data_IF_720915943112
#
_entry.id   IF_720915943112
#
_cell.length_a   1.000
_cell.length_b   1.000
_cell.length_c   1.000
_cell.angle_alpha   90.00
_cell.angle_beta   90.00
_cell.angle_gamma   90.00
#
_symmetry.space_group_name_H-M   'P 1'
#
loop_
_entity.id
_entity.type
_entity.pdbx_description
1 polymer ?
#
# COMPACT_ATOMS: atom_id res chain seq x y z
N UNK A 1 15.21 15.69 -24.69
CA UNK A 1 15.01 16.02 -23.54
C UNK A 1 13.33 15.38 -23.14
N UNK A 2 13.23 15.08 -21.87
CA UNK A 2 11.84 14.46 -21.64
C UNK A 2 11.51 14.99 -20.57
N UNK A 3 10.11 15.75 -20.17
CA UNK A 3 10.04 16.52 -18.93
C UNK A 3 8.59 15.14 -18.56
N UNK A 4 8.48 14.55 -17.05
CA UNK A 4 7.80 14.22 -17.16
C UNK A 4 6.73 14.77 -15.69
N UNK A 5 5.33 15.45 -16.00
CA UNK A 5 5.26 16.26 -14.75
C UNK A 5 4.25 15.47 -14.00
N UNK A 6 5.40 15.72 -12.28
CA UNK A 6 4.60 15.13 -11.71
C UNK A 6 3.13 15.00 -10.96
N UNK A 7 2.44 14.00 -10.46
CA UNK A 7 1.27 14.27 -10.15
C UNK A 7 0.67 14.86 -9.49
N UNK A 8 -0.74 14.83 -8.93
CA UNK A 8 -0.90 15.10 -7.17
C UNK A 8 -1.24 14.16 -6.59
N UNK A 9 -1.26 13.91 -5.43
CA UNK A 9 -1.27 12.94 -4.28
C UNK A 9 -2.87 12.15 -4.63
N UNK A 10 -4.23 13.45 -4.90
CA UNK A 10 -5.42 13.21 -5.14
C UNK A 10 -5.29 11.56 -5.88
N UNK A 11 -4.30 11.63 -7.16
CA UNK A 11 -3.81 10.59 -8.01
C UNK A 11 -3.74 9.49 -7.87
N UNK A 12 -3.04 9.74 -6.47
CA UNK A 12 -2.69 8.07 -6.31
C UNK A 12 -4.39 7.36 -5.38
N UNK A 13 -5.40 7.33 -5.44
CA UNK A 13 -6.72 7.27 -5.25
C UNK A 13 -6.90 6.00 -6.05
N UNK A 14 -6.81 4.50 -5.21
CA UNK A 14 -6.74 3.44 -6.07
C UNK A 14 -7.63 2.23 -5.54
N UNK A 15 -9.14 1.96 -6.03
CA UNK A 15 -10.09 0.68 -5.55
C UNK A 15 -9.05 -0.41 -6.54
N UNK A 16 -8.68 -0.65 -6.93
CA UNK A 16 -7.96 -1.68 -7.62
C UNK A 16 -9.39 -2.65 -8.59
N UNK A 17 -9.90 -1.65 -9.26
CA UNK A 17 -10.97 -2.47 -9.92
C UNK A 17 -10.52 -2.80 -11.74
N UNK A 18 -9.83 -1.87 -11.34
CA UNK A 18 -9.20 -2.14 -12.93
C UNK A 18 -7.56 -2.29 -12.79
N UNK A 19 -7.02 -2.81 -12.30
CA UNK A 19 -5.45 -3.20 -12.27
C UNK A 19 -5.04 -2.29 -11.13
N UNK A 20 -3.53 -2.24 -10.42
CA UNK A 20 -2.76 -1.75 -9.68
C UNK A 20 -2.98 0.04 -9.84
N UNK A 21 -3.80 0.50 -10.80
CA UNK A 21 -3.73 1.89 -11.00
C UNK A 21 -2.48 2.70 -11.42
N UNK A 22 -1.97 3.09 -10.11
CA UNK A 22 -0.36 3.90 -10.06
C UNK A 22 0.77 3.26 -9.77
N UNK A 23 0.10 2.43 -8.36
CA UNK A 23 1.09 1.57 -7.86
C UNK A 23 1.56 0.34 -8.95
N UNK A 24 3.33 0.34 -8.34
CA UNK A 24 4.06 -0.35 -8.81
C UNK A 24 4.09 -1.52 -7.82
N UNK A 25 4.04 -2.96 -8.73
CA UNK A 25 4.11 -4.00 -8.11
C UNK A 25 4.94 -4.91 -8.14
N UNK A 26 6.43 -4.34 -8.44
CA UNK A 26 7.33 -5.36 -9.19
C UNK A 26 8.33 -4.91 -7.90
N UNK A 27 8.10 -3.96 -6.98
CA UNK A 27 9.38 -2.92 -6.47
C UNK A 27 9.58 -4.06 -5.04
N UNK A 28 8.99 -5.25 -4.55
CA UNK A 28 8.87 -6.68 -3.48
C UNK A 28 9.85 -7.52 -3.65
N UNK A 29 10.30 -8.65 -3.24
CA UNK A 29 10.43 -9.86 -3.42
C UNK A 29 9.51 -10.61 -4.34
N UNK A 30 8.43 -10.34 -4.11
CA UNK A 30 7.04 -11.24 -4.60
C UNK A 30 6.14 -9.88 -4.84
N UNK A 31 5.71 -9.83 -6.27
CA UNK A 31 4.25 -9.57 -6.71
C UNK A 31 2.70 -9.57 -5.54
N UNK A 32 2.49 -8.56 -4.90
CA UNK A 32 1.15 -8.66 -4.51
C UNK A 32 -0.09 -9.52 -5.71
N UNK A 33 -1.28 -9.74 -5.19
CA UNK A 33 -2.36 -10.41 -6.04
C UNK A 33 -3.37 -9.58 -6.45
N UNK A 34 -4.01 -9.62 -7.40
CA UNK A 34 -5.31 -8.93 -7.28
C UNK A 34 -6.41 -10.26 -7.43
N UNK A 35 -7.39 -10.32 -6.17
CA UNK A 35 -8.41 -10.67 -5.92
C UNK A 35 -10.08 -9.88 -6.49
N UNK A 36 -10.72 -11.21 -6.53
CA UNK A 36 -11.96 -10.36 -6.40
C UNK A 36 -12.71 -11.27 -5.40
N UNK A 37 -14.08 -10.66 -5.20
CA UNK A 37 -14.95 -11.24 -3.82
C UNK A 37 -14.45 -10.80 -2.46
N UNK A 38 -15.39 -10.31 -1.10
CA UNK A 38 -15.11 -10.01 0.11
C UNK A 38 -14.07 -8.47 -0.32
N UNK A 39 -14.58 -7.74 -0.92
CA UNK A 39 -13.12 -6.03 -0.91
C UNK A 39 -14.25 -5.43 0.23
N UNK A 40 -13.89 -4.51 0.74
CA UNK A 40 -13.84 -3.82 1.63
C UNK A 40 -15.22 -2.38 0.88
N UNK A 41 -14.87 -2.49 -0.59
CA UNK A 41 -15.91 -1.63 -1.31
C UNK A 41 -15.25 -2.29 -2.82
N UNK A 42 -16.34 -2.11 -3.35
CA UNK A 42 -15.85 -2.74 -4.87
C UNK A 42 -16.31 -4.04 -5.01
N UNK A 43 -15.49 -4.65 -6.20
CA UNK A 43 -15.40 -6.15 -5.92
C UNK A 43 -13.98 -6.68 -5.94
N UNK A 44 -12.77 -5.66 -5.98
CA UNK A 44 -11.43 -6.55 -6.11
C UNK A 44 -10.75 -5.88 -4.92
N UNK A 45 -9.58 -6.30 -4.32
CA UNK A 45 -8.57 -5.91 -4.02
C UNK A 45 -7.36 -6.55 -3.58
N UNK A 46 -6.47 -6.18 -3.53
CA UNK A 46 -4.89 -6.60 -3.21
C UNK A 46 -4.68 -7.41 -2.20
N UNK A 47 -3.85 -8.95 -2.82
CA UNK A 47 -3.58 -9.77 -1.56
C UNK A 47 -2.02 -10.36 -1.38
N UNK A 48 -2.06 -10.53 -0.35
CA UNK A 48 -0.57 -11.36 0.06
C UNK A 48 -1.14 -12.76 0.88
N UNK A 49 -0.46 -13.86 0.08
CA UNK A 49 -0.49 -14.79 0.87
C UNK A 49 0.37 -14.55 2.16
N UNK A 50 0.69 -15.15 3.30
CA UNK A 50 1.55 -14.61 4.32
C UNK A 50 2.02 -16.75 4.72
N UNK A 51 1.69 -17.37 4.25
CA UNK A 51 2.06 -18.64 4.95
C UNK A 51 2.23 -19.19 3.85
N UNK A 52 3.23 -20.66 3.80
CA UNK A 52 3.72 -21.71 2.66
C UNK A 52 5.32 -21.22 2.24
N UNK A 53 5.49 -20.88 1.16
CA UNK A 53 6.61 -20.47 0.40
C UNK A 53 6.94 -19.25 0.10
N UNK A 54 5.90 -18.20 0.97
CA UNK A 54 6.04 -16.94 1.02
C UNK A 54 6.26 -16.20 2.62
N UNK A 55 6.51 -17.16 3.64
CA UNK A 55 7.46 -16.72 4.84
C UNK A 55 8.48 -16.27 4.35
N UNK A 56 8.64 -15.07 5.04
CA UNK A 56 9.63 -14.11 5.69
C UNK A 56 10.34 -12.97 4.14
N UNK A 57 8.63 -13.30 3.05
CA UNK A 57 9.18 -12.71 1.90
C UNK A 57 8.52 -11.12 2.23
N UNK A 58 9.42 -10.39 1.40
CA UNK A 58 8.69 -9.01 1.24
C UNK A 58 7.89 -8.96 0.09
N UNK A 59 6.90 -8.27 0.48
CA UNK A 59 5.64 -8.13 -0.56
C UNK A 59 5.66 -6.05 -0.68
N UNK A 60 6.26 -5.39 -1.92
CA UNK A 60 5.99 -3.80 -1.89
C UNK A 60 5.01 -3.37 -3.25
N UNK A 61 3.89 -2.67 -2.64
CA UNK A 61 3.33 -1.93 -3.33
C UNK A 61 3.82 -0.20 -3.27
N UNK A 62 4.32 0.14 -4.38
CA UNK A 62 4.80 1.42 -4.27
C UNK A 62 4.48 2.75 -5.11
N UNK A 63 4.18 3.46 -4.84
CA UNK A 63 3.67 4.83 -5.15
C UNK A 63 4.64 5.12 -6.52
N UNK A 64 4.09 6.30 -7.49
CA UNK A 64 4.57 7.06 -8.36
C UNK A 64 4.89 7.88 -7.66
N UNK A 65 6.06 8.85 -7.80
CA UNK A 65 6.72 10.10 -6.53
C UNK A 65 5.30 11.27 -7.34
N UNK A 66 4.55 12.01 -6.46
CA UNK A 66 3.50 12.67 -6.18
C UNK A 66 3.78 13.96 -5.39
N UNK A 67 3.14 15.02 -5.81
CA UNK A 67 3.57 16.72 -5.35
C UNK A 67 2.32 17.09 -4.61
N UNK A 68 2.44 17.62 -3.17
CA UNK A 68 1.40 17.70 -2.09
C UNK A 68 1.33 19.27 -2.15
N UNK A 69 0.32 19.74 -2.57
CA UNK A 69 -0.09 20.87 -2.62
C UNK A 69 -0.88 21.51 -1.40
N UNK A 70 -0.86 20.82 -0.15
CA UNK A 70 -1.71 20.98 1.29
C UNK A 70 -0.89 19.50 2.16
N UNK A 71 -1.52 19.27 2.74
CA UNK A 71 -1.06 18.66 3.99
C UNK A 71 -2.81 17.89 3.58
N UNK A 72 -1.92 16.18 3.72
CA UNK A 72 -2.95 15.21 3.20
C UNK A 72 -2.30 13.71 4.02
N UNK A 73 -3.65 12.85 3.86
CA UNK A 73 -3.56 11.98 4.60
C UNK A 73 -3.74 10.28 3.47
N UNK A 74 -3.12 9.60 4.00
CA UNK A 74 -3.42 7.85 3.08
C UNK A 74 -4.83 7.35 3.79
N UNK A 75 -5.42 7.28 3.35
CA UNK A 75 -6.62 6.75 3.91
C UNK A 75 -7.07 4.94 3.00
N UNK A 76 -6.87 4.07 3.94
CA UNK A 76 -6.91 2.68 3.63
C UNK A 76 -7.86 1.50 3.81
N UNK A 77 -7.97 0.67 3.82
CA UNK A 77 -8.87 -0.54 4.87
C UNK A 77 -7.78 -1.64 4.07
N UNK A 78 -7.36 -2.10 5.90
CA UNK A 78 -6.84 -3.79 5.58
C UNK A 78 -7.38 -4.81 5.88
N UNK A 79 -7.27 -6.25 5.37
CA UNK A 79 -7.88 -7.33 6.32
C UNK A 79 -6.44 -8.01 6.71
N UNK A 80 -6.36 -8.60 8.14
CA UNK A 80 -5.17 -9.84 8.28
C UNK A 80 -5.66 -10.73 9.78
N UNK A 81 -6.38 -11.77 9.05
CA UNK A 81 -6.39 -12.91 9.38
C UNK A 81 -5.74 -14.14 8.98
N UNK A 82 -4.95 -14.85 10.14
CA UNK A 82 -4.57 -15.88 10.61
C UNK A 82 -3.44 -15.57 11.91
N UNK A 83 -3.00 -17.34 11.68
CA UNK A 83 -1.46 -16.85 13.14
C UNK A 83 -0.42 -16.90 12.16
N UNK A 84 -0.51 -16.94 11.22
CA UNK A 84 1.14 -16.80 10.34
C UNK A 84 1.01 -15.53 9.47
N UNK A 85 0.01 -14.24 10.07
CA UNK A 85 0.42 -12.90 9.46
C UNK A 85 1.17 -12.88 9.87
N UNK A 86 1.92 -11.62 8.84
CA UNK A 86 3.28 -11.41 9.05
C UNK A 86 2.73 -9.62 9.58
N UNK A 87 3.49 -8.63 9.04
CA UNK A 87 3.67 -6.93 9.31
C UNK A 87 2.85 -6.33 7.93
N UNK A 88 2.14 -5.48 8.19
CA UNK A 88 1.47 -4.40 7.24
C UNK A 88 2.46 -3.13 7.75
N UNK A 89 2.94 -3.00 6.73
CA UNK A 89 3.24 -1.52 6.99
C UNK A 89 3.50 -0.09 5.83
N UNK A 90 3.07 0.67 6.49
CA UNK A 90 3.09 1.73 5.43
C UNK A 90 4.51 2.78 5.81
N UNK A 91 5.31 3.00 4.38
CA UNK A 91 6.97 3.77 4.48
C UNK A 91 6.73 5.18 3.59
N UNK A 92 6.92 6.19 4.32
CA UNK A 92 7.18 7.40 3.18
C UNK A 92 8.18 8.09 2.91
N UNK A 93 8.65 8.49 1.82
CA UNK A 93 9.66 8.85 1.59
C UNK A 93 9.68 10.41 1.87
N UNK A 94 10.35 10.95 2.49
CA UNK A 94 10.40 12.61 2.58
C UNK A 94 11.68 13.09 2.31
N UNK A 95 12.24 14.08 2.87
CA UNK A 95 12.71 15.25 1.98
C UNK A 95 14.52 14.59 2.50
N UNK A 96 14.76 14.24 3.57
CA UNK A 96 15.92 12.94 3.98
C UNK A 96 16.34 11.99 3.05
N UNK A 97 15.89 11.84 1.95
CA UNK A 97 15.67 10.84 0.67
C UNK A 97 15.69 9.41 1.78
N UNK A 98 15.14 8.97 3.11
CA UNK A 98 15.15 8.22 3.78
C UNK A 98 13.68 7.82 3.71
N UNK A 99 13.14 6.14 3.67
CA UNK A 99 11.88 5.59 4.36
C UNK A 99 11.63 5.63 5.68
N UNK A 100 10.64 6.20 5.82
CA UNK A 100 10.46 6.35 7.17
C UNK A 100 9.25 5.51 7.54
N UNK A 101 8.47 5.11 8.56
CA UNK A 101 7.62 3.89 8.82
C UNK A 101 6.58 5.15 9.23
N UNK A 102 5.23 5.32 8.78
CA UNK A 102 4.52 5.95 9.23
C UNK A 102 3.08 5.23 9.77
N UNK A 103 3.21 3.46 9.62
CA UNK A 103 2.07 2.77 10.31
C UNK A 103 2.23 1.70 10.00
N UNK A 104 2.45 0.79 11.26
CA UNK A 104 2.48 -0.82 11.09
C UNK A 104 1.48 -1.20 11.93
N UNK A 105 1.41 -2.97 11.66
CA UNK A 105 0.54 -3.56 12.14
C UNK A 105 0.98 -5.08 12.35
N UNK A 106 1.10 -5.54 13.00
CA UNK A 106 1.94 -7.26 12.89
C UNK A 106 0.76 -8.00 13.42
N UNK A 107 0.86 -9.28 13.08
CA UNK A 107 -0.01 -10.30 13.10
C UNK A 107 -1.73 -10.07 13.06
N UNK A 108 -2.57 -11.01 13.69
CA UNK A 108 -3.64 -10.97 13.03
C UNK A 108 -4.66 -10.34 13.75
N UNK A 109 -5.42 -9.40 12.88
CA UNK A 109 -5.72 -8.65 13.53
C UNK A 109 -7.39 -8.37 13.50
N UNK A 110 -8.11 -10.20 13.34
CA UNK A 110 -9.56 -10.41 13.34
C UNK A 110 -9.95 -10.74 11.73
N UNK A 111 -11.28 -11.09 11.86
CA UNK A 111 -12.16 -11.27 10.69
C UNK A 111 -12.63 -10.46 9.64
N UNK A 112 -12.26 -9.01 10.25
CA UNK A 112 -12.88 -7.72 9.35
C UNK A 112 -11.75 -6.94 8.80
N UNK A 113 -12.48 -6.38 8.13
CA UNK A 113 -11.70 -4.93 7.48
C UNK A 113 -11.63 -3.73 8.21
N UNK A 114 -10.38 -3.31 8.75
CA UNK A 114 -9.97 -2.45 9.83
C UNK A 114 -9.49 -0.91 8.67
N UNK A 115 -9.65 -0.06 9.17
CA UNK A 115 -9.54 1.61 8.14
C UNK A 115 -8.27 1.74 9.38
N UNK A 116 -7.85 2.34 8.51
CA UNK A 116 -6.66 3.56 8.73
C UNK A 116 -6.53 4.67 7.79
N UNK A 117 -5.94 5.79 8.80
CA UNK A 117 -5.82 7.03 7.94
C UNK A 117 -4.12 7.32 8.51
N UNK A 118 -3.58 7.51 7.78
CA UNK A 118 -2.35 8.06 8.41
C UNK A 118 -1.64 9.65 7.41
N UNK A 119 -1.21 10.94 7.81
CA UNK A 119 -1.41 11.76 7.66
C UNK A 119 0.72 11.43 6.65
N UNK A 120 0.88 12.27 5.48
CA UNK A 120 2.10 11.81 4.70
C UNK A 120 2.78 13.28 4.81
N UNK A 121 4.17 12.61 5.49
CA UNK A 121 4.67 13.67 5.11
C UNK A 121 6.08 13.85 3.91
N UNK A 122 5.27 12.87 3.03
CA UNK A 122 6.60 13.10 2.06
C UNK A 122 5.77 12.91 0.80
N UNK A 123 6.80 12.46 -0.31
CA UNK A 123 6.29 12.27 -1.96
C UNK A 123 6.05 10.99 -2.68
N UNK A 124 6.82 9.64 -1.75
CA UNK A 124 6.31 8.65 -2.20
C UNK A 124 6.23 7.78 -1.44
N UNK A 125 5.40 6.58 -1.20
CA UNK A 125 4.84 5.58 -0.54
C UNK A 125 5.04 4.48 -1.08
N UNK A 126 5.78 3.27 0.31
CA UNK A 126 5.44 1.92 0.53
C UNK A 126 4.23 1.42 0.63
N UNK A 127 3.87 0.52 0.65
CA UNK A 127 2.61 -0.18 1.24
C UNK A 127 2.90 -2.09 1.39
#
# INVERSE_FOLDING_TARGET
>A
MSFRRLRKAQALTCAFENEFCKWINDAGEVAWTLLKGGAYEGERYVYTEASGSNKNKQFILESERFVMDSAIKLSFYYHMKGTKMGDLKVLGLGSADAWNELFSVSGSQGDSWLHAEIPIPGWRLRV
#
